data_IF_522617775281
#
_entry.id   IF_522617775281
#
_cell.length_a   1.000
_cell.length_b   1.000
_cell.length_c   1.000
_cell.angle_alpha   90.00
_cell.angle_beta   90.00
_cell.angle_gamma   90.00
#
_symmetry.space_group_name_H-M   'P 1'
#
loop_
_entity.id
_entity.type
_entity.pdbx_description
1 polymer ?
#
# COMPACT_ATOMS: atom_id res chain seq x y z
N UNK A 1 30.28 43.38 -38.23
CA UNK A 1 29.81 43.95 -36.70
C UNK A 1 30.05 42.30 -35.90
N UNK A 2 31.19 42.78 -35.20
CA UNK A 2 31.62 41.46 -34.68
C UNK A 2 30.69 41.41 -32.88
N UNK A 3 29.83 40.62 -32.57
CA UNK A 3 29.45 40.73 -31.09
C UNK A 3 30.47 40.21 -30.13
N UNK A 4 30.81 40.80 -28.97
CA UNK A 4 32.22 40.07 -28.09
C UNK A 4 30.82 39.35 -27.38
N UNK A 5 31.13 38.12 -27.19
CA UNK A 5 30.65 37.16 -26.38
C UNK A 5 31.07 37.27 -24.86
N UNK A 6 30.67 38.31 -23.85
CA UNK A 6 31.60 37.93 -22.70
C UNK A 6 31.40 36.90 -22.00
N UNK A 7 32.87 36.51 -21.84
CA UNK A 7 32.86 35.10 -20.89
C UNK A 7 33.14 35.43 -19.36
N UNK A 8 31.51 35.33 -19.19
CA UNK A 8 31.50 35.41 -17.50
C UNK A 8 31.67 34.79 -16.76
N UNK A 9 32.31 34.51 -15.41
CA UNK A 9 33.33 33.32 -14.64
C UNK A 9 31.64 33.11 -13.23
N UNK A 10 31.44 32.35 -12.62
CA UNK A 10 31.07 32.46 -11.58
C UNK A 10 31.93 32.80 -10.20
N UNK A 11 31.16 33.47 -9.56
CA UNK A 11 32.32 33.66 -8.03
C UNK A 11 32.24 32.72 -7.48
N UNK A 12 33.56 32.13 -6.33
CA UNK A 12 33.37 31.11 -5.38
C UNK A 12 32.48 31.53 -4.73
N UNK A 13 31.96 32.34 -4.00
CA UNK A 13 30.77 32.51 -3.06
C UNK A 13 29.71 32.60 -3.42
N UNK A 14 29.14 32.80 -5.04
CA UNK A 14 28.04 32.66 -5.20
C UNK A 14 27.71 30.72 -5.69
N UNK A 15 28.82 30.25 -6.04
CA UNK A 15 28.97 28.83 -5.77
C UNK A 15 28.81 28.16 -4.27
N UNK A 16 28.62 28.59 -3.65
CA UNK A 16 29.34 28.07 -2.38
C UNK A 16 27.37 28.44 -1.44
N UNK A 17 27.22 29.46 -1.70
CA UNK A 17 25.85 29.43 -1.00
C UNK A 17 24.49 28.96 -1.76
N UNK A 18 25.31 28.22 -3.49
CA UNK A 18 24.30 27.40 -4.60
C UNK A 18 24.30 26.25 -3.32
N UNK A 19 25.40 25.30 -3.12
CA UNK A 19 25.49 23.88 -2.62
C UNK A 19 24.86 24.19 -1.26
N UNK A 20 24.96 25.31 -0.31
CA UNK A 20 24.74 25.74 1.32
C UNK A 20 22.81 25.39 0.61
N UNK A 21 22.08 25.96 -0.35
CA UNK A 21 20.98 26.14 -0.46
C UNK A 21 20.34 24.99 -0.99
N UNK A 22 21.35 23.79 -1.90
CA UNK A 22 20.40 22.94 -2.28
C UNK A 22 20.88 21.60 -1.09
N UNK A 23 22.03 22.01 -0.65
CA UNK A 23 22.09 21.10 0.61
C UNK A 23 20.89 20.84 1.74
N UNK A 24 20.39 21.85 2.00
CA UNK A 24 19.06 22.22 2.74
C UNK A 24 17.73 21.91 1.57
N UNK A 25 17.68 21.82 0.58
CA UNK A 25 16.64 21.38 0.05
C UNK A 25 16.76 19.63 -0.04
N UNK A 26 17.97 19.24 -0.01
CA UNK A 26 18.36 17.93 -0.48
C UNK A 26 17.75 17.17 1.18
N UNK A 27 18.03 17.75 2.42
CA UNK A 27 17.57 16.93 3.67
C UNK A 27 15.93 16.84 3.27
N UNK A 28 15.18 17.99 2.82
CA UNK A 28 13.45 18.05 2.46
C UNK A 28 13.17 17.14 2.27
N UNK A 29 13.57 16.79 0.72
CA UNK A 29 13.42 15.97 -0.27
C UNK A 29 13.91 14.53 0.06
N UNK A 30 14.98 14.43 0.71
CA UNK A 30 15.21 12.59 1.49
C UNK A 30 13.99 12.66 2.03
N UNK A 31 13.42 13.12 2.90
CA UNK A 31 12.67 12.69 4.28
C UNK A 31 11.24 12.59 3.24
N UNK A 32 10.77 13.10 2.75
CA UNK A 32 9.40 13.36 1.80
C UNK A 32 9.88 12.05 1.24
N UNK A 33 10.83 11.31 0.15
CA UNK A 33 11.04 10.53 -0.32
C UNK A 33 10.79 9.06 0.49
N UNK A 34 11.68 8.96 1.77
CA UNK A 34 11.52 7.76 2.67
C UNK A 34 10.48 7.61 2.97
N UNK A 35 9.42 8.86 3.68
CA UNK A 35 7.71 8.99 4.47
C UNK A 35 7.19 7.84 2.86
N UNK A 36 7.42 8.50 2.01
CA UNK A 36 6.67 8.18 0.60
C UNK A 36 6.86 6.46 0.71
N UNK A 37 8.00 6.21 0.67
CA UNK A 37 8.79 4.48 0.34
C UNK A 37 8.12 4.25 1.71
N UNK A 38 8.19 4.43 2.58
CA UNK A 38 7.48 3.79 4.14
C UNK A 38 5.59 3.82 3.84
N UNK A 39 5.07 4.85 3.48
CA UNK A 39 3.67 4.33 3.36
C UNK A 39 3.30 3.77 2.05
N UNK A 40 4.21 3.73 0.91
CA UNK A 40 4.12 2.57 0.14
C UNK A 40 4.00 1.44 0.41
N UNK A 41 5.21 0.93 1.40
CA UNK A 41 5.02 -0.89 1.79
C UNK A 41 3.59 -0.40 2.82
N UNK A 42 3.40 0.42 3.53
CA UNK A 42 2.25 -0.47 4.36
C UNK A 42 0.90 -0.22 3.57
N UNK A 43 0.86 0.67 1.88
CA UNK A 43 -0.49 0.15 1.65
C UNK A 43 -0.27 -0.58 0.59
N UNK A 44 1.04 -1.28 0.32
CA UNK A 44 0.89 -2.64 -0.16
C UNK A 44 0.33 -4.09 1.02
N UNK A 45 1.05 -3.81 2.30
CA UNK A 45 0.79 -5.15 2.95
C UNK A 45 -0.90 -5.21 2.99
N UNK A 46 -1.62 -3.72 3.21
CA UNK A 46 -2.92 -3.58 3.38
C UNK A 46 -3.91 -4.44 2.15
N UNK A 47 -3.54 -3.97 1.06
CA UNK A 47 -4.13 -4.69 -0.02
C UNK A 47 -3.96 -5.97 -0.07
N UNK A 48 -2.70 -6.46 0.18
CA UNK A 48 -2.54 -7.95 0.30
C UNK A 48 -3.09 -8.54 1.35
N UNK A 49 -3.63 -8.18 2.38
CA UNK A 49 -4.62 -8.52 3.27
C UNK A 49 -6.22 -8.72 2.75
N UNK A 50 -5.98 -7.33 2.42
CA UNK A 50 -7.57 -7.13 1.90
C UNK A 50 -7.98 -7.87 0.69
N UNK A 51 -6.85 -8.20 -0.16
CA UNK A 51 -7.27 -9.26 -1.17
C UNK A 51 -7.17 -10.80 -0.75
N UNK A 52 -6.24 -11.22 0.40
CA UNK A 52 -6.42 -12.44 1.03
C UNK A 52 -7.53 -12.67 1.76
N UNK A 53 -8.05 -11.32 2.43
CA UNK A 53 -10.08 -11.97 3.08
C UNK A 53 -10.98 -11.75 1.97
N UNK A 54 -10.12 -11.04 0.82
CA UNK A 54 -11.41 -11.03 -0.09
C UNK A 54 -11.60 -12.24 -0.40
N UNK A 55 -10.06 -13.04 -0.62
CA UNK A 55 -10.49 -13.94 -1.01
C UNK A 55 -11.11 -14.97 -0.12
N UNK A 56 -10.78 -15.03 1.05
CA UNK A 56 -11.20 -16.26 1.81
C UNK A 56 -12.70 -16.28 2.19
N UNK A 57 -13.25 -14.54 2.09
CA UNK A 57 -14.85 -14.77 2.17
C UNK A 57 -15.62 -15.05 0.82
N UNK A 58 -14.61 -15.04 -0.54
CA UNK A 58 -15.06 -16.05 -1.52
C UNK A 58 -15.72 -17.23 -1.30
N UNK A 59 -14.46 -17.93 -0.64
CA UNK A 59 -14.18 -19.59 -0.62
C UNK A 59 -15.59 -19.58 0.85
N UNK A 60 -15.55 -19.18 1.26
CA UNK A 60 -16.60 -19.46 2.62
C UNK A 60 -18.18 -19.12 2.21
N UNK A 61 -18.22 -18.08 0.98
CA UNK A 61 -19.48 -17.24 0.55
C UNK A 61 -19.71 -19.12 -0.81
N UNK A 62 -18.39 -19.82 -1.25
CA UNK A 62 -19.14 -20.88 -2.36
C UNK A 62 -19.02 -21.99 -1.25
N UNK A 63 -18.28 -22.20 -0.10
CA UNK A 63 -18.91 -23.25 0.87
C UNK A 63 -19.95 -23.65 1.11
N UNK A 64 -20.76 -22.20 1.67
CA UNK A 64 -21.94 -22.25 2.40
C UNK A 64 -23.02 -22.42 1.19
N UNK A 65 -23.30 -21.70 0.16
CA UNK A 65 -23.94 -21.56 -1.24
C UNK A 65 -24.28 -23.10 -1.49
N UNK A 66 -22.99 -23.95 -1.36
CA UNK A 66 -23.17 -25.27 -1.84
C UNK A 66 -23.16 -26.29 -0.92
N UNK A 67 -23.42 -26.19 0.12
CA UNK A 67 -23.93 -26.51 1.43
C UNK A 67 -24.86 -27.70 1.17
N UNK A 68 -24.83 -28.71 1.81
CA UNK A 68 -26.09 -30.11 1.57
C UNK A 68 -27.39 -29.39 2.02
N UNK A 69 -26.77 -29.07 4.00
CA UNK A 69 -27.76 -29.02 4.62
C UNK A 69 -26.96 -27.73 5.70
N UNK A 70 -27.96 -26.75 6.10
CA UNK A 70 -27.51 -25.49 7.06
C UNK A 70 -28.16 -25.78 8.47
N UNK A 71 -27.67 -26.05 9.50
CA UNK A 71 -28.48 -26.23 10.59
C UNK A 71 -29.02 -25.33 12.03
N UNK A 72 -27.93 -23.97 11.45
CA UNK A 72 -28.16 -22.93 12.29
C UNK A 72 -28.65 -21.61 11.65
N UNK A 73 -29.29 -20.87 11.72
CA UNK A 73 -29.63 -20.07 10.94
C UNK A 73 -30.45 -18.82 12.37
N UNK A 74 -30.34 -18.63 13.59
CA UNK A 74 -31.01 -18.39 14.23
C UNK A 74 -30.23 -16.98 15.17
N UNK A 75 -31.04 -15.60 14.53
CA UNK A 75 -30.51 -14.42 15.41
C UNK A 75 -29.58 -14.36 16.42
N UNK A 76 -29.64 -15.25 17.62
CA UNK A 76 -29.20 -15.44 19.04
C UNK A 76 -27.98 -16.50 18.67
N UNK A 77 -27.40 -16.60 17.89
CA UNK A 77 -26.08 -17.51 17.45
C UNK A 77 -25.30 -16.81 16.79
N UNK A 78 -23.77 -17.04 17.37
CA UNK A 78 -22.49 -16.03 16.54
C UNK A 78 -21.83 -17.16 15.58
N UNK A 79 -22.85 -18.37 15.55
CA UNK A 79 -21.63 -19.86 14.76
C UNK A 79 -23.08 -20.42 14.18
N UNK A 80 -22.42 -20.60 12.60
CA UNK A 80 -22.57 -21.30 11.71
C UNK A 80 -22.65 -22.92 11.39
N UNK A 81 -23.44 -24.21 11.66
CA UNK A 81 -23.50 -24.95 11.36
C UNK A 81 -23.77 -25.44 10.28
N UNK A 82 -22.65 -26.33 9.42
CA UNK A 82 -23.26 -26.39 8.05
C UNK A 82 -22.62 -28.01 7.37
N UNK A 83 -23.51 -28.79 6.52
CA UNK A 83 -23.01 -30.08 6.02
C UNK A 83 -21.89 -29.37 4.45
N UNK A 84 -20.66 -29.75 4.59
CA UNK A 84 -20.16 -28.86 3.14
C UNK A 84 -20.42 -29.97 2.14
N UNK A 85 -20.36 -29.46 1.17
CA UNK A 85 -20.58 -30.71 -0.61
C UNK A 85 -19.65 -32.07 -0.25
N UNK A 86 -18.78 -32.07 0.60
CA UNK A 86 -17.69 -33.24 0.72
C UNK A 86 -18.59 -33.97 1.84
N UNK A 87 -19.61 -33.93 2.57
CA UNK A 87 -20.77 -34.25 3.94
C UNK A 87 -20.15 -34.85 4.59
N UNK A 88 -19.31 -33.63 4.80
CA UNK A 88 -18.54 -33.16 6.70
C UNK A 88 -19.13 -32.10 7.56
N UNK A 89 -19.27 -32.14 8.40
CA UNK A 89 -19.84 -30.92 9.27
C UNK A 89 -18.63 -30.31 9.76
N UNK A 90 -18.77 -28.98 9.01
CA UNK A 90 -17.96 -27.78 9.27
C UNK A 90 -18.84 -26.90 10.51
N UNK A 91 -18.09 -26.13 11.17
CA UNK A 91 -19.07 -25.26 12.38
C UNK A 91 -18.12 -24.08 12.32
#
# INVERSE_FOLDING_TARGET
MQKKLSKHGYSLIELTIVVGLVSLLAVAVSAIVLSTIVSSSRIKNLVLIRQSGDYAQGQIQTIVRNAKSVSSCDSTNDSLSFIGPDGYTTT
#
